data_IF_201463750995
#
_entry.id   IF_201463750995
#
_cell.length_a   1.000
_cell.length_b   1.000
_cell.length_c   1.000
_cell.angle_alpha   90.00
_cell.angle_beta   90.00
_cell.angle_gamma   90.00
#
_symmetry.space_group_name_H-M   'P 1'
#
loop_
_entity.id
_entity.type
_entity.pdbx_description
1 polymer ?
#
# COMPACT_ATOMS: atom_id res chain seq x y z
N UNK A 1 -25.03 25.11 86.77
CA UNK A 1 -25.72 26.42 86.40
C UNK A 1 -25.33 26.66 84.56
N UNK A 2 -26.27 26.84 84.13
CA UNK A 2 -27.14 27.49 83.15
C UNK A 2 -26.63 26.82 82.09
N UNK A 3 -27.34 26.61 81.01
CA UNK A 3 -27.51 26.00 79.83
C UNK A 3 -27.60 27.32 78.67
N UNK A 4 -26.43 27.15 77.92
CA UNK A 4 -27.41 28.12 76.86
C UNK A 4 -27.18 27.45 75.18
N UNK A 5 -28.33 26.94 74.32
CA UNK A 5 -28.22 26.59 73.06
C UNK A 5 -28.02 27.72 71.76
N UNK A 6 -27.04 26.71 70.95
CA UNK A 6 -27.25 27.55 69.60
C UNK A 6 -27.76 26.73 68.68
N UNK A 7 -28.64 27.31 68.05
CA UNK A 7 -29.17 26.12 66.55
C UNK A 7 -28.70 26.55 65.06
N UNK A 8 -27.66 25.23 64.95
CA UNK A 8 -27.43 24.79 63.74
C UNK A 8 -28.32 25.33 62.44
N UNK A 9 -28.41 26.29 62.06
CA UNK A 9 -29.24 26.58 60.30
C UNK A 9 -28.49 25.84 59.66
N UNK A 10 -29.96 24.79 58.87
CA UNK A 10 -29.67 24.21 57.53
C UNK A 10 -29.53 24.42 56.45
N UNK A 11 -28.30 24.86 55.98
CA UNK A 11 -28.61 25.25 54.55
C UNK A 11 -28.72 24.54 53.64
N UNK A 12 -30.07 24.49 53.21
CA UNK A 12 -30.74 23.98 51.88
C UNK A 12 -29.59 24.17 50.78
N UNK A 13 -28.80 22.65 50.22
CA UNK A 13 -28.06 22.98 49.21
C UNK A 13 -29.57 22.87 47.74
N UNK A 14 -29.38 23.56 46.58
CA UNK A 14 -30.08 23.61 45.85
C UNK A 14 -29.35 22.93 45.11
N UNK A 15 -30.04 21.90 44.25
CA UNK A 15 -29.36 20.83 43.38
C UNK A 15 -28.40 21.73 41.88
N UNK A 16 -27.42 21.97 41.90
CA UNK A 16 -27.02 22.60 40.04
C UNK A 16 -27.07 21.85 39.38
N UNK A 17 -28.27 21.40 38.56
CA UNK A 17 -28.72 20.72 37.46
C UNK A 17 -28.14 21.82 36.41
N UNK A 18 -26.52 21.75 36.21
CA UNK A 18 -26.13 21.82 35.14
C UNK A 18 -26.44 21.59 33.29
N UNK A 19 -26.99 22.04 33.27
CA UNK A 19 -27.83 22.22 31.60
C UNK A 19 -26.43 21.11 30.98
N UNK A 20 -26.90 19.72 30.38
CA UNK A 20 -25.88 19.32 30.06
C UNK A 20 -26.44 19.88 28.38
N UNK A 21 -25.34 20.43 27.70
CA UNK A 21 -25.29 20.82 26.74
C UNK A 21 -25.20 19.59 25.55
N UNK A 22 -26.42 18.66 25.26
CA UNK A 22 -25.87 17.95 24.04
C UNK A 22 -25.33 18.75 22.68
N UNK A 23 -24.86 18.35 22.90
CA UNK A 23 -23.87 18.54 21.24
C UNK A 23 -25.30 18.11 20.37
N UNK A 24 -25.52 18.47 19.03
CA UNK A 24 -26.06 17.84 17.89
C UNK A 24 -25.28 16.13 17.87
N UNK A 25 -25.74 15.33 18.45
CA UNK A 25 -25.20 14.30 17.88
C UNK A 25 -25.25 13.82 16.45
N UNK A 26 -23.81 14.13 15.60
CA UNK A 26 -24.03 14.25 13.86
C UNK A 26 -24.58 13.12 13.39
N UNK A 27 -25.40 12.85 12.56
CA UNK A 27 -26.15 11.23 12.46
C UNK A 27 -24.61 11.96 10.96
N UNK A 28 -24.57 9.96 11.29
CA UNK A 28 -23.52 9.65 10.56
C UNK A 28 -24.76 8.81 9.22
N UNK A 29 -23.84 9.49 7.92
CA UNK A 29 -23.68 9.18 6.64
C UNK A 29 -23.79 8.07 6.11
N UNK A 30 -24.15 7.49 5.37
CA UNK A 30 -23.87 6.23 4.34
C UNK A 30 -24.44 6.67 3.22
N UNK A 31 -23.39 6.71 2.02
CA UNK A 31 -23.61 6.88 0.66
C UNK A 31 -23.02 6.14 -0.29
N UNK A 32 -23.99 5.77 -1.51
CA UNK A 32 -23.11 4.83 -2.63
C UNK A 32 -23.04 5.34 -3.73
N UNK A 33 -22.87 6.54 -4.07
CA UNK A 33 -22.47 7.35 -5.73
C UNK A 33 -22.31 6.09 -6.93
N UNK A 34 -22.99 6.74 -7.91
CA UNK A 34 -23.07 5.71 -8.76
C UNK A 34 -21.99 6.65 -10.54
N UNK A 35 -21.83 7.82 -9.60
CA UNK A 35 -20.67 8.69 -10.28
C UNK A 35 -19.55 9.17 -9.69
N UNK A 36 -18.77 9.31 -10.52
CA UNK A 36 -17.71 10.13 -10.00
C UNK A 36 -17.80 11.19 -9.14
N UNK A 37 -18.64 12.10 -10.06
CA UNK A 37 -18.82 13.77 -10.06
C UNK A 37 -19.74 13.65 -8.45
N UNK A 38 -20.35 12.57 -8.24
CA UNK A 38 -21.25 13.14 -7.44
C UNK A 38 -20.61 12.45 -6.02
N UNK A 39 -19.37 11.44 -5.84
CA UNK A 39 -18.55 10.75 -5.12
C UNK A 39 -17.46 12.23 -4.70
N UNK A 40 -17.49 13.05 -5.78
CA UNK A 40 -16.16 14.21 -5.55
C UNK A 40 -17.11 15.24 -4.82
N UNK A 41 -18.09 15.31 -5.39
CA UNK A 41 -19.22 16.32 -4.44
C UNK A 41 -18.98 16.19 -3.22
N UNK A 42 -19.63 14.41 -2.91
CA UNK A 42 -19.90 14.31 -1.02
C UNK A 42 -18.74 14.83 -0.48
N UNK A 43 -17.25 14.08 -1.27
CA UNK A 43 -15.99 14.13 -0.15
C UNK A 43 -15.50 16.13 -0.45
N UNK A 44 -15.95 16.88 -1.08
CA UNK A 44 -15.51 18.43 -1.26
C UNK A 44 -16.62 18.92 0.24
N UNK A 45 -17.77 18.24 0.52
CA UNK A 45 -18.64 19.17 1.42
C UNK A 45 -17.85 18.30 2.75
N UNK A 46 -18.02 17.76 2.96
CA UNK A 46 -17.68 16.91 4.80
C UNK A 46 -16.44 15.69 4.64
N UNK A 47 -15.89 15.72 5.32
CA UNK A 47 -14.79 14.40 5.46
C UNK A 47 -15.64 12.87 5.76
N UNK A 48 -15.23 12.07 4.80
CA UNK A 48 -16.17 10.38 4.59
C UNK A 48 -14.73 9.92 4.68
N UNK A 49 -14.86 8.70 5.10
CA UNK A 49 -14.08 7.58 4.85
C UNK A 49 -14.77 6.67 4.19
N UNK A 50 -13.94 6.36 2.57
CA UNK A 50 -13.87 5.95 1.88
C UNK A 50 -14.16 4.23 1.98
N UNK A 51 -15.07 3.52 1.37
CA UNK A 51 -14.85 1.80 1.76
C UNK A 51 -15.16 1.67 0.10
N UNK A 52 -14.15 0.51 -0.25
CA UNK A 52 -14.04 -0.19 -1.16
C UNK A 52 -13.90 -1.63 -0.76
N UNK A 53 -13.23 -2.47 -0.98
CA UNK A 53 -13.03 -4.38 -0.68
C UNK A 53 -13.36 -4.51 1.24
N UNK A 54 -13.55 -3.20 1.53
CA UNK A 54 -13.72 -3.55 3.10
C UNK A 54 -12.51 -4.24 3.98
N UNK A 55 -11.68 -4.95 3.38
CA UNK A 55 -10.65 -5.76 3.75
C UNK A 55 -9.76 -5.47 5.19
N UNK A 56 -9.22 -4.18 5.26
CA UNK A 56 -8.60 -3.06 6.14
C UNK A 56 -9.76 -1.93 6.85
N UNK A 57 -10.62 -1.62 6.18
CA UNK A 57 -12.09 -0.81 6.77
C UNK A 57 -12.54 -1.28 7.97
N UNK A 58 -12.83 -2.23 8.04
CA UNK A 58 -13.72 -3.20 9.19
C UNK A 58 -12.79 -3.30 10.04
N UNK A 59 -11.66 -4.40 9.83
CA UNK A 59 -10.75 -4.74 10.68
C UNK A 59 -10.40 -3.73 11.43
N UNK A 60 -9.64 -2.42 10.97
CA UNK A 60 -9.38 -0.73 11.66
C UNK A 60 -10.66 -0.06 12.35
N UNK A 61 -11.81 -0.83 12.48
CA UNK A 61 -13.44 -0.15 13.17
C UNK A 61 -12.91 -1.22 14.35
N UNK A 62 -12.41 -2.20 14.79
CA UNK A 62 -12.58 -3.07 15.91
C UNK A 62 -13.88 -3.01 16.52
N UNK A 63 -14.34 -2.90 17.86
CA UNK A 63 -15.18 -2.85 18.41
C UNK A 63 -15.62 -1.51 19.00
N UNK A 64 -14.98 -0.26 18.22
CA UNK A 64 -15.13 0.81 18.60
C UNK A 64 -16.56 1.13 17.78
N UNK A 65 -17.73 1.97 18.66
CA UNK A 65 -19.05 2.36 18.03
C UNK A 65 -18.40 3.14 16.45
N UNK A 66 -19.31 2.98 15.45
CA UNK A 66 -18.72 3.84 14.19
C UNK A 66 -19.22 5.92 13.99
N UNK A 67 -18.42 6.14 13.95
CA UNK A 67 -18.50 7.93 14.11
C UNK A 67 -18.21 8.77 12.90
N UNK A 68 -18.11 8.37 11.78
CA UNK A 68 -17.11 8.59 10.58
C UNK A 68 -18.78 8.75 9.42
N UNK A 69 -18.49 9.61 8.80
CA UNK A 69 -19.46 8.79 6.86
C UNK A 69 -19.00 8.02 6.42
N UNK A 70 -19.35 7.48 5.73
CA UNK A 70 -18.74 6.56 5.06
C UNK A 70 -19.81 6.94 3.68
N UNK A 71 -18.41 6.74 2.44
CA UNK A 71 -18.50 6.79 1.33
C UNK A 71 -17.98 5.45 0.73
N UNK A 72 -19.14 4.80 0.35
CA UNK A 72 -19.20 3.53 -0.34
C UNK A 72 -18.79 3.42 -1.58
N UNK A 73 -17.68 3.71 -2.24
CA UNK A 73 -17.26 3.94 -4.00
C UNK A 73 -17.55 2.19 -4.74
N UNK A 74 -18.42 1.37 -4.11
CA UNK A 74 -18.23 0.26 -5.04
C UNK A 74 -19.79 0.65 -5.76
N UNK A 75 -20.43 1.19 -6.03
CA UNK A 75 -21.16 2.11 -6.86
C UNK A 75 -20.40 2.56 -8.31
N UNK A 76 -19.38 3.18 -8.23
CA UNK A 76 -18.23 3.32 -9.37
C UNK A 76 -17.88 2.58 -9.89
N UNK A 77 -18.58 1.78 -11.04
CA UNK A 77 -18.24 1.28 -11.93
C UNK A 77 -16.88 1.31 -12.62
N UNK A 78 -16.89 2.40 -13.54
CA UNK A 78 -15.73 3.21 -13.98
C UNK A 78 -14.18 3.40 -13.27
N UNK A 79 -14.25 3.19 -11.92
CA UNK A 79 -13.10 3.21 -11.27
C UNK A 79 -12.76 1.60 -11.20
N UNK A 80 -12.78 0.60 -12.19
CA UNK A 80 -12.95 -0.91 -12.14
C UNK A 80 -12.99 -1.34 -13.57
N UNK A 81 -11.63 -1.93 -13.62
CA UNK A 81 -10.59 -2.54 -15.01
C UNK A 81 -9.56 -2.08 -14.95
N UNK A 82 -8.56 -2.84 -16.15
CA UNK A 82 -7.36 -1.97 -16.73
C UNK A 82 -7.74 -1.94 -18.27
N UNK A 83 -7.03 -0.29 -18.42
CA UNK A 83 -7.02 -0.20 -19.45
C UNK A 83 -6.27 0.56 -20.12
N UNK A 84 -5.47 0.02 -21.20
CA UNK A 84 -4.26 0.45 -21.99
C UNK A 84 -4.89 1.99 -22.71
N UNK A 85 -3.86 3.02 -22.33
CA UNK A 85 -3.66 4.55 -23.22
C UNK A 85 -2.62 4.48 -24.26
N UNK A 86 -2.16 5.47 -24.97
CA UNK A 86 -0.96 5.83 -25.77
C UNK A 86 0.19 5.72 -24.87
N UNK A 87 -0.12 6.33 -24.17
CA UNK A 87 0.72 6.79 -22.69
C UNK A 87 1.27 5.60 -21.69
N UNK A 88 0.02 5.24 -20.97
CA UNK A 88 -0.18 4.46 -19.98
C UNK A 88 -0.68 3.31 -20.62
N UNK A 89 -0.96 1.94 -18.84
CA UNK A 89 -1.62 1.22 -18.75
C UNK A 89 -2.00 2.37 -16.97
N UNK A 90 -3.87 2.21 -17.73
CA UNK A 90 -4.78 2.25 -16.20
C UNK A 90 -5.27 1.60 -15.77
N UNK A 91 -4.77 1.66 -14.10
CA UNK A 91 -5.17 0.61 -12.90
C UNK A 91 -6.54 1.54 -12.42
N UNK A 92 -7.97 1.17 -13.05
CA UNK A 92 -8.79 2.03 -12.14
C UNK A 92 -8.67 1.11 -10.35
N UNK A 93 -9.05 2.33 -9.62
CA UNK A 93 -8.81 2.30 -7.94
C UNK A 93 -9.42 0.95 -7.48
N UNK A 94 -10.56 0.70 -7.98
CA UNK A 94 -11.29 -0.36 -7.37
C UNK A 94 -11.43 -1.24 -8.05
N UNK A 95 -10.09 -1.65 -8.95
CA UNK A 95 -9.19 -3.52 -9.31
C UNK A 95 -8.97 -3.95 -8.29
N UNK A 96 -9.10 -5.25 -8.34
CA UNK A 96 -9.37 -5.91 -7.42
C UNK A 96 -8.09 -7.02 -7.59
N UNK A 97 -7.36 -7.58 -7.02
CA UNK A 97 -6.37 -7.97 -6.87
C UNK A 97 -6.26 -9.39 -7.68
N UNK A 98 -7.81 -9.85 -7.82
CA UNK A 98 -7.97 -10.89 -8.97
C UNK A 98 -8.47 -10.45 -10.11
N UNK A 99 -9.04 -9.46 -10.17
CA UNK A 99 -9.02 -8.55 -11.89
C UNK A 99 -7.66 -8.57 -12.15
N UNK A 100 -6.72 -7.76 -11.44
CA UNK A 100 -4.86 -8.06 -11.92
C UNK A 100 -4.57 -8.87 -12.62
N UNK A 101 -4.67 -10.19 -11.77
CA UNK A 101 -3.86 -11.71 -11.62
C UNK A 101 -4.86 -12.18 -13.08
N UNK A 102 -5.95 -12.06 -13.21
CA UNK A 102 -6.68 -12.50 -15.08
C UNK A 102 -6.51 -11.33 -15.60
N UNK A 103 -6.66 -10.28 -15.89
CA UNK A 103 -5.97 -9.55 -16.84
C UNK A 103 -4.61 -9.99 -17.56
N UNK A 104 -4.58 -10.16 -19.09
CA UNK A 104 -3.36 -10.18 -19.85
C UNK A 104 -2.90 -8.34 -19.65
N UNK A 105 -1.50 -8.70 -19.45
CA UNK A 105 -0.32 -7.80 -18.90
C UNK A 105 0.99 -8.35 -19.77
N UNK A 106 1.96 -7.30 -20.26
CA UNK A 106 3.27 -7.50 -20.23
C UNK A 106 4.14 -8.16 -19.16
N UNK A 107 4.93 -8.77 -19.60
CA UNK A 107 6.33 -9.56 -18.39
C UNK A 107 6.49 -8.48 -17.31
N UNK A 108 6.69 -7.33 -17.78
CA UNK A 108 6.89 -6.17 -17.02
C UNK A 108 6.01 -6.31 -15.44
N UNK A 109 5.01 -6.43 -15.69
CA UNK A 109 3.60 -6.71 -14.74
C UNK A 109 3.61 -7.95 -13.78
N UNK A 110 4.66 -9.45 -14.34
CA UNK A 110 4.61 -10.05 -13.62
C UNK A 110 5.19 -9.97 -12.28
N UNK A 111 5.49 -9.59 -11.44
CA UNK A 111 6.23 -9.00 -9.92
C UNK A 111 4.66 -8.51 -9.47
N UNK A 112 3.77 -8.02 -10.22
CA UNK A 112 2.86 -7.32 -9.62
C UNK A 112 1.69 -8.05 -9.77
N UNK A 113 1.65 -9.31 -10.49
CA UNK A 113 0.47 -10.56 -10.70
C UNK A 113 0.95 -11.17 -9.52
N UNK A 114 2.37 -11.51 -9.12
CA UNK A 114 3.23 -12.29 -7.98
C UNK A 114 2.70 -12.27 -6.59
N UNK A 115 2.70 -10.48 -6.38
CA UNK A 115 2.48 -10.01 -5.32
C UNK A 115 0.94 -10.24 -5.24
N UNK A 116 0.01 -10.01 -6.08
CA UNK A 116 -1.29 -9.70 -6.05
C UNK A 116 -1.47 -10.69 -5.57
N UNK A 117 -1.24 -12.58 -5.73
CA UNK A 117 -1.27 -13.62 -5.20
C UNK A 117 -0.92 -14.02 -3.74
N UNK A 118 -0.16 -13.57 -3.32
CA UNK A 118 0.28 -13.23 -2.01
C UNK A 118 -0.29 -12.18 -1.04
N UNK A 119 -1.68 -11.42 -1.37
CA UNK A 119 -2.26 -10.49 -0.71
C UNK A 119 -3.57 -11.16 0.04
N UNK A 120 -3.00 -11.85 1.36
CA UNK A 120 -4.20 -12.47 1.86
C UNK A 120 -4.17 -13.45 1.49
N UNK A 121 -6.29 -13.63 1.56
CA UNK A 121 -6.47 -15.10 0.85
C UNK A 121 -7.27 -14.88 -0.57
N UNK A 122 -7.73 -15.84 -1.09
CA UNK A 122 -8.37 -15.96 -2.71
C UNK A 122 -9.43 -14.95 -1.95
N UNK A 123 -10.20 -15.05 -0.98
CA UNK A 123 -11.11 -14.25 -0.65
C UNK A 123 -11.32 -12.71 -0.38
N UNK A 124 -9.92 -12.45 -0.01
CA UNK A 124 -9.82 -11.13 0.34
C UNK A 124 -8.95 -10.72 -1.48
N UNK A 125 -8.30 -11.32 -2.42
CA UNK A 125 -7.71 -11.01 -3.66
C UNK A 125 -8.99 -10.89 -4.08
N UNK A 126 -10.19 -10.97 -4.06
CA UNK A 126 -11.47 -11.49 -5.13
C UNK A 126 -12.61 -9.57 -4.58
N UNK A 127 -11.85 -9.47 -3.04
CA UNK A 127 -12.41 -7.58 -3.13
C UNK A 127 -11.67 -6.31 -2.67
N UNK A 128 -10.81 -6.80 -2.25
CA UNK A 128 -9.51 -6.13 -2.22
C UNK A 128 -8.68 -5.11 -3.03
N UNK A 129 -8.93 -4.04 -3.60
CA UNK A 129 -8.31 -3.03 -4.59
C UNK A 129 -7.27 -2.97 -3.88
N UNK A 130 -6.93 -2.65 -5.78
CA UNK A 130 -5.17 -2.00 -4.91
C UNK A 130 -4.94 -0.70 -5.03
N UNK A 131 -6.09 0.08 -5.27
CA UNK A 131 -5.82 1.84 -4.61
C UNK A 131 -6.08 1.31 -2.84
N UNK A 132 -7.30 0.61 -2.67
CA UNK A 132 -7.03 0.17 -0.95
C UNK A 132 -5.85 -0.29 -0.47
N UNK A 133 -4.75 -1.31 -0.93
CA UNK A 133 -3.85 -1.15 -0.54
C UNK A 133 -2.86 -0.03 -0.39
N UNK A 134 -3.40 0.73 -1.46
CA UNK A 134 -1.87 1.77 -1.37
C UNK A 134 -2.59 3.07 -0.28
N UNK A 135 -3.79 3.20 -0.12
CA UNK A 135 -4.29 3.87 0.12
C UNK A 135 -4.60 3.54 2.31
N UNK A 136 -4.23 2.35 2.65
CA UNK A 136 -3.99 1.56 3.49
C UNK A 136 -2.70 2.22 3.95
N UNK A 137 -1.87 1.89 3.29
CA UNK A 137 -0.14 2.66 3.55
C UNK A 137 0.34 1.31 4.29
N UNK A 138 0.06 0.54 4.53
CA UNK A 138 0.94 -0.32 5.30
C UNK A 138 2.59 -0.58 4.53
N UNK A 139 3.72 -0.45 5.84
CA UNK A 139 4.51 -1.27 5.63
C UNK A 139 4.87 -2.62 4.38
N UNK A 140 4.04 -3.17 5.23
CA UNK A 140 4.24 -4.78 4.65
C UNK A 140 2.93 -4.90 3.50
N UNK A 141 3.13 -3.69 2.83
CA UNK A 141 1.85 -3.64 1.47
C UNK A 141 2.69 -4.51 0.62
N UNK A 142 2.45 -5.38 0.24
CA UNK A 142 2.87 -6.91 -0.84
C UNK A 142 2.92 -5.61 -2.49
N UNK A 143 1.81 -4.80 -3.02
CA UNK A 143 1.75 -4.47 -4.00
C UNK A 143 2.71 -3.52 -4.56
N UNK A 144 3.37 -2.55 -3.35
CA UNK A 144 4.05 -1.29 -3.29
C UNK A 144 5.29 -1.27 -3.76
N UNK A 145 6.10 -2.53 -3.34
CA UNK A 145 8.04 -2.47 -4.05
C UNK A 145 7.25 -2.97 -5.81
N UNK A 146 6.19 -3.67 -6.33
CA UNK A 146 6.04 -3.86 -7.41
C UNK A 146 5.58 -2.88 -8.45
N UNK A 147 4.72 -2.10 -8.05
CA UNK A 147 4.31 -0.90 -8.50
C UNK A 147 5.20 -0.08 -8.39
N UNK A 148 6.58 -0.05 -7.75
CA UNK A 148 7.50 0.73 -7.62
C UNK A 148 8.59 0.68 -8.66
N UNK A 149 8.71 -0.76 -9.14
CA UNK A 149 9.59 -0.94 -10.19
C UNK A 149 9.33 -0.72 -11.61
N UNK A 150 7.55 -0.50 -11.93
CA UNK A 150 6.91 -0.16 -12.33
C UNK A 150 6.52 1.58 -12.93
N UNK A 151 7.20 1.83 -12.23
CA UNK A 151 7.14 3.76 -11.76
C UNK A 151 6.10 4.45 -11.81
N UNK A 152 5.25 3.63 -11.10
CA UNK A 152 3.88 3.80 -11.02
C UNK A 152 3.43 5.32 -10.42
N UNK A 153 2.63 5.77 -10.95
CA UNK A 153 1.97 7.31 -10.80
C UNK A 153 0.25 6.82 -9.85
N UNK A 154 -0.27 7.52 -8.52
CA UNK A 154 -1.14 7.81 -8.71
C UNK A 154 -1.80 8.56 -8.95
N UNK A 155 -3.53 8.66 -9.49
CA UNK A 155 -4.12 9.65 -9.69
C UNK A 155 -5.05 10.04 -8.56
N UNK A 156 -5.08 11.32 -8.36
CA UNK A 156 -5.62 12.21 -7.68
C UNK A 156 -6.88 13.04 -8.15
N UNK A 157 -7.52 12.43 -7.78
CA UNK A 157 -9.10 13.45 -8.45
C UNK A 157 -10.01 14.23 -6.81
N UNK A 158 -10.17 15.54 -7.23
CA UNK A 158 -11.27 16.52 -6.10
C UNK A 158 -12.08 16.94 -6.98
N UNK A 159 -13.12 17.82 -6.92
CA UNK A 159 -13.98 18.11 -7.82
C UNK A 159 -13.66 19.27 -8.81
N UNK A 160 -12.70 20.42 -8.95
CA UNK A 160 -12.16 21.16 -9.27
C UNK A 160 -10.63 20.55 -10.44
N UNK A 161 -10.10 19.44 -10.00
CA UNK A 161 -8.74 19.22 -9.98
C UNK A 161 -8.74 17.73 -10.29
N UNK A 162 -7.44 17.29 -10.90
CA UNK A 162 -6.67 16.23 -11.13
C UNK A 162 -5.63 16.78 -11.35
N UNK A 163 -4.61 15.40 -10.49
CA UNK A 163 -2.85 15.49 -10.27
C UNK A 163 -3.04 14.60 -10.05
N UNK A 164 -1.51 13.70 -10.66
CA UNK A 164 -0.67 12.78 -10.67
C UNK A 164 0.62 12.86 -9.70
N UNK A 165 0.89 12.19 -9.34
CA UNK A 165 1.81 11.38 -8.24
C UNK A 165 2.33 10.24 -8.32
N UNK A 166 4.08 10.38 -8.30
CA UNK A 166 4.83 9.53 -8.53
C UNK A 166 4.60 8.75 -7.29
N UNK A 167 4.22 7.38 -7.16
CA UNK A 167 3.96 6.42 -6.01
C UNK A 167 4.86 6.54 -4.64
N UNK A 168 5.91 6.77 -4.98
CA UNK A 168 7.00 7.23 -3.85
C UNK A 168 6.76 8.53 -3.30
N UNK A 169 6.24 9.38 -3.62
CA UNK A 169 5.91 9.78 -3.27
C UNK A 169 4.44 10.53 -2.35
N UNK A 170 3.30 9.51 -2.91
CA UNK A 170 2.09 9.44 -2.00
C UNK A 170 2.08 8.64 -0.89
N UNK A 171 2.83 7.79 -0.54
CA UNK A 171 3.15 6.72 1.08
C UNK A 171 4.46 7.71 1.24
N UNK A 172 3.56 8.53 2.70
CA UNK A 172 4.43 9.16 3.47
C UNK A 172 5.04 8.16 4.75
N UNK A 173 4.33 7.19 5.37
CA UNK A 173 4.72 6.28 6.24
C UNK A 173 3.20 5.23 6.65
N UNK A 174 3.59 4.65 7.37
CA UNK A 174 2.63 3.80 7.85
C UNK A 174 0.96 4.38 8.24
N UNK A 175 0.16 4.08 7.52
CA UNK A 175 -1.01 4.62 7.15
C UNK A 175 -1.64 6.44 7.29
N UNK A 176 -0.56 6.52 6.19
CA UNK A 176 -0.12 8.18 5.94
C UNK A 176 0.43 7.96 4.62
N UNK A 177 -0.68 8.86 3.77
CA UNK A 177 -0.80 9.29 2.17
C UNK A 177 -0.27 10.51 2.45
N UNK A 178 -0.27 11.39 0.97
CA UNK A 178 -0.46 12.70 0.23
C UNK A 178 -1.76 13.10 -0.04
N UNK A 179 -3.00 12.30 -0.12
CA UNK A 179 -4.06 12.57 -0.29
C UNK A 179 -4.51 13.85 0.86
N UNK A 180 -5.38 14.62 -0.18
CA UNK A 180 -6.00 16.02 0.37
C UNK A 180 -7.07 15.97 0.55
N UNK A 181 -7.90 16.75 1.60
CA UNK A 181 -9.26 16.65 2.10
C UNK A 181 -10.18 17.23 0.55
N UNK A 182 -11.14 16.39 0.56
CA UNK A 182 -12.12 16.42 -0.94
C UNK A 182 -11.34 15.75 -1.74
N UNK A 183 -9.80 14.68 -1.94
CA UNK A 183 -9.64 14.02 -2.94
C UNK A 183 -10.20 12.60 -2.35
N UNK A 184 -9.83 11.87 -3.95
CA UNK A 184 -9.92 10.15 -3.78
C UNK A 184 -8.97 9.41 -4.67
N UNK A 185 -8.30 8.48 -4.77
CA UNK A 185 -7.52 7.82 -5.87
C UNK A 185 -8.37 6.90 -7.01
N UNK A 186 -8.36 7.78 -8.33
CA UNK A 186 -9.29 6.85 -8.82
C UNK A 186 -8.58 6.40 -10.10
N UNK A 187 -7.24 6.24 -9.95
CA UNK A 187 -6.54 5.54 -11.15
C UNK A 187 -5.32 5.03 -10.62
N UNK A 188 -4.18 3.92 -10.72
CA UNK A 188 -2.50 3.56 -10.77
C UNK A 188 -2.33 4.13 -11.95
N UNK A 189 -1.34 4.54 -12.50
CA UNK A 189 -1.24 5.36 -14.10
C UNK A 189 0.14 4.32 -14.13
N UNK A 190 0.71 3.65 -14.96
CA UNK A 190 2.20 2.93 -15.20
C UNK A 190 2.60 3.43 -16.55
N UNK A 191 3.23 4.42 -16.86
CA UNK A 191 4.38 5.14 -17.84
C UNK A 191 4.46 3.67 -18.53
N UNK A 192 4.53 3.37 -20.05
CA UNK A 192 4.54 2.61 -21.24
C UNK A 192 5.52 2.30 -21.22
N UNK A 193 7.07 3.21 -21.18
CA UNK A 193 8.42 2.99 -21.09
C UNK A 193 8.90 1.78 -19.72
N UNK A 194 8.47 2.31 -18.69
CA UNK A 194 8.10 1.47 -17.09
C UNK A 194 7.25 -0.25 -17.71
N UNK A 195 6.39 -0.39 -18.87
CA UNK A 195 5.85 -1.64 -18.84
C UNK A 195 6.67 -2.61 -19.76
N UNK A 196 7.96 -2.28 -19.85
CA UNK A 196 8.76 -2.94 -20.70
C UNK A 196 9.69 -3.84 -19.81
N UNK A 197 10.52 -5.14 -20.10
CA UNK A 197 11.01 -5.77 -19.76
C UNK A 197 10.31 -6.68 -18.68
N UNK A 198 11.18 -7.89 -17.93
CA UNK A 198 10.83 -8.86 -17.41
C UNK A 198 10.78 -8.36 -15.35
N UNK A 199 9.57 -9.11 -14.82
CA UNK A 199 9.87 -8.51 -13.54
C UNK A 199 9.49 -10.06 -12.77
N UNK A 200 9.76 -10.07 -11.49
CA UNK A 200 9.62 -10.78 -10.46
C UNK A 200 9.57 -10.02 -8.98
N UNK A 201 8.75 -11.03 -8.72
CA UNK A 201 8.57 -10.23 -6.89
C UNK A 201 8.61 -11.76 -5.63
N UNK A 202 9.53 -11.34 -4.89
CA UNK A 202 9.91 -12.59 -3.24
C UNK A 202 9.54 -11.70 -2.54
N UNK A 203 8.88 -12.72 -1.45
CA UNK A 203 8.23 -12.59 -0.42
C UNK A 203 8.68 -13.70 0.49
N UNK A 204 9.60 -13.05 1.46
CA UNK A 204 9.66 -13.66 2.83
C UNK A 204 9.08 -13.49 4.16
N UNK A 205 7.62 -14.24 4.56
CA UNK A 205 7.40 -14.48 5.89
C UNK A 205 7.58 -15.87 6.82
N UNK A 206 7.10 -15.64 8.13
CA UNK A 206 7.30 -16.76 8.78
C UNK A 206 6.61 -18.02 8.25
N UNK A 207 5.47 -18.12 7.54
CA UNK A 207 5.32 -18.84 7.01
C UNK A 207 4.66 -18.65 5.12
N UNK A 208 3.93 -19.65 4.60
CA UNK A 208 3.46 -19.73 3.45
C UNK A 208 2.47 -18.82 2.94
N UNK A 209 2.14 -18.84 3.27
CA UNK A 209 0.52 -18.21 3.10
C UNK A 209 -0.13 -17.26 4.45
N UNK A 210 -0.52 -16.66 4.11
CA UNK A 210 -1.46 -15.30 5.37
C UNK A 210 -1.14 -14.99 6.00
N UNK A 211 0.69 -14.63 5.93
CA UNK A 211 1.41 -14.11 6.83
C UNK A 211 1.59 -12.50 6.41
N UNK A 212 2.15 -11.77 7.48
CA UNK A 212 2.53 -10.14 7.11
C UNK A 212 4.29 -10.31 6.58
N UNK A 213 4.55 -9.81 6.01
CA UNK A 213 6.01 -9.88 5.03
C UNK A 213 7.14 -9.18 5.99
N UNK A 214 8.09 -10.11 6.37
CA UNK A 214 9.39 -9.88 7.14
C UNK A 214 10.02 -8.65 5.93
N UNK A 215 10.17 -9.49 4.98
CA UNK A 215 10.77 -8.56 3.41
C UNK A 215 10.02 -9.06 2.77
N UNK A 216 10.05 -7.94 1.29
CA UNK A 216 9.81 -8.31 0.28
C UNK A 216 10.25 -7.47 -0.68
N UNK A 217 10.76 -8.12 -1.49
CA UNK A 217 11.49 -7.43 -3.07
C UNK A 217 10.82 -7.34 -4.75
N UNK A 218 10.84 -6.66 -5.34
CA UNK A 218 10.50 -6.65 -6.57
C UNK A 218 11.69 -6.12 -7.37
N UNK A 219 12.02 -6.64 -8.70
CA UNK A 219 13.01 -6.06 -9.36
C UNK A 219 12.32 -6.54 -10.57
N UNK A 220 12.39 -5.49 -11.85
CA UNK A 220 12.30 -5.41 -13.02
C UNK A 220 13.51 -5.24 -14.08
N UNK A 221 14.14 -5.95 -14.97
CA UNK A 221 14.81 -5.83 -15.72
C UNK A 221 14.88 -5.52 -17.01
N UNK A 222 15.23 -4.83 -18.33
CA UNK A 222 15.73 -4.73 -19.39
C UNK A 222 16.93 -5.28 -20.03
N UNK A 223 16.45 -6.33 -20.69
CA UNK A 223 18.01 -7.04 -20.81
C UNK A 223 17.97 -7.19 -22.46
N UNK A 224 19.39 -6.54 -23.17
CA UNK A 224 19.63 -6.15 -24.07
C UNK A 224 21.20 -7.28 -24.53
N UNK A 225 20.78 -7.51 -25.48
CA UNK A 225 22.56 -8.49 -25.71
C UNK A 225 22.92 -9.13 -24.75
N UNK A 226 22.07 -9.45 -23.73
CA UNK A 226 22.86 -10.82 -22.87
C UNK A 226 22.95 -9.59 -21.38
N UNK A 227 23.12 -8.50 -21.37
CA UNK A 227 23.71 -7.16 -20.66
C UNK A 227 21.89 -6.49 -19.80
N UNK A 228 22.61 -6.03 -18.44
CA UNK A 228 20.93 -5.61 -17.78
C UNK A 228 21.38 -3.85 -18.92
N UNK A 229 20.60 -3.45 -19.57
CA UNK A 229 20.56 -2.44 -20.01
C UNK A 229 19.43 -1.19 -18.91
N UNK A 230 18.64 -1.92 -18.19
CA UNK A 230 17.78 -1.10 -17.42
C UNK A 230 17.80 -1.81 -15.78
N UNK A 231 17.30 -1.53 -14.79
CA UNK A 231 17.07 -2.36 -14.15
C UNK A 231 16.47 -1.47 -12.71
N UNK A 232 15.03 -1.65 -12.26
CA UNK A 232 14.33 -1.14 -11.22
C UNK A 232 14.20 -2.60 -10.17
N UNK A 233 14.13 -2.19 -8.94
CA UNK A 233 14.74 -2.90 -7.66
C UNK A 233 13.78 -2.08 -6.80
N UNK A 234 13.30 -2.50 -5.55
CA UNK A 234 12.44 -1.93 -4.44
C UNK A 234 12.34 -3.22 -3.84
N UNK A 235 12.43 -2.48 -2.39
CA UNK A 235 12.07 -3.50 -1.36
C UNK A 235 10.85 -2.78 -0.20
N UNK A 236 10.18 -3.65 0.40
CA UNK A 236 9.20 -3.46 1.33
C UNK A 236 9.07 -3.95 2.41
N UNK A 237 8.28 -3.56 3.61
CA UNK A 237 9.00 -4.19 5.09
C UNK A 237 10.07 -3.85 5.88
N UNK A 238 11.01 -3.07 5.40
CA UNK A 238 12.77 -2.95 5.35
C UNK A 238 12.39 -1.23 5.68
N UNK A 239 11.87 -0.67 5.65
CA UNK A 239 11.72 0.53 5.87
C UNK A 239 9.98 1.27 6.43
N UNK A 240 9.87 2.62 6.45
CA UNK A 240 8.79 2.82 6.98
C UNK A 240 7.69 2.94 5.89
N UNK A 241 8.43 3.18 4.43
CA UNK A 241 7.72 2.74 3.94
C UNK A 241 8.59 1.69 2.18
N UNK A 242 8.10 1.42 1.55
CA UNK A 242 8.77 0.31 0.39
C UNK A 242 9.61 1.48 -0.44
N UNK A 243 10.74 1.28 -0.46
CA UNK A 243 11.96 1.97 -1.01
C UNK A 243 12.60 1.08 -2.82
N UNK A 244 13.00 2.03 -3.45
CA UNK A 244 13.83 2.06 -4.48
C UNK A 244 14.98 1.56 -4.09
N UNK A 245 16.33 1.01 -4.69
CA UNK A 245 16.85 0.67 -4.03
C UNK A 245 18.02 1.27 -5.90
N UNK A 246 18.09 2.41 -5.49
CA UNK A 246 19.11 2.95 -6.55
C UNK A 246 20.50 3.03 -7.07
N UNK A 247 21.17 2.38 -5.20
CA UNK A 247 22.68 1.88 -5.31
C UNK A 247 22.40 0.54 -5.99
N UNK A 248 21.64 -0.28 -5.87
CA UNK A 248 21.34 -1.93 -6.64
C UNK A 248 21.15 -1.25 -7.59
N UNK A 249 20.43 -0.41 -8.26
CA UNK A 249 20.00 -0.37 -9.58
C UNK A 249 21.25 -0.19 -10.29
N UNK A 250 22.02 1.14 -10.02
CA UNK A 250 23.21 1.90 -10.52
C UNK A 250 24.70 0.54 -10.92
N UNK A 251 24.46 -0.66 -9.63
CA UNK A 251 25.55 -1.75 -9.56
C UNK A 251 24.97 -2.71 -11.08
N UNK A 252 23.76 -2.64 -11.08
CA UNK A 252 23.21 -4.42 -12.07
C UNK A 252 23.46 -3.43 -13.59
N UNK A 253 23.41 -2.09 -13.34
CA UNK A 253 23.45 -1.83 -15.06
C UNK A 253 25.09 -1.88 -15.73
N UNK A 254 24.63 -2.50 -16.99
CA UNK A 254 25.70 -2.64 -17.43
C UNK A 254 26.24 -4.18 -17.20
N UNK A 255 26.25 -4.66 -16.43
CA UNK A 255 26.65 -6.00 -16.40
C UNK A 255 25.86 -7.51 -17.08
N UNK A 256 26.92 -8.13 -17.45
CA UNK A 256 26.31 -9.18 -18.03
C UNK A 256 24.90 -10.25 -17.11
N UNK A 257 24.42 -11.24 -17.90
CA UNK A 257 23.57 -11.81 -16.98
C UNK A 257 24.45 -12.91 -16.77
N UNK A 258 25.25 -13.29 -15.34
CA UNK A 258 25.75 -14.09 -14.96
C UNK A 258 26.03 -14.02 -13.65
N UNK A 259 26.89 -14.45 -12.75
CA UNK A 259 26.76 -14.29 -11.30
C UNK A 259 27.39 -13.23 -11.16
N UNK A 260 27.90 -12.33 -11.56
CA UNK A 260 28.45 -10.63 -11.74
C UNK A 260 27.40 -9.90 -11.00
N UNK A 261 26.09 -10.30 -11.11
CA UNK A 261 24.71 -9.94 -10.85
C UNK A 261 24.68 -9.83 -9.52
N UNK A 262 24.90 -11.75 -8.71
CA UNK A 262 24.90 -11.60 -7.37
C UNK A 262 26.01 -10.84 -6.36
N UNK A 263 27.34 -11.00 -7.63
CA UNK A 263 28.48 -10.00 -6.82
C UNK A 263 28.33 -8.94 -6.40
N UNK A 264 27.31 -8.63 -7.16
CA UNK A 264 27.12 -6.75 -7.63
C UNK A 264 26.06 -6.18 -6.50
N UNK A 265 24.77 -7.20 -6.28
CA UNK A 265 24.20 -6.85 -5.09
C UNK A 265 24.48 -7.56 -3.96
N UNK A 266 25.53 -8.25 -4.09
CA UNK A 266 26.48 -8.57 -2.18
C UNK A 266 27.01 -7.16 -1.78
N UNK A 267 27.40 -6.67 -2.72
CA UNK A 267 28.55 -5.58 -2.33
C UNK A 267 27.42 -4.15 -2.14
N UNK A 268 26.69 -3.97 -3.55
CA UNK A 268 26.20 -2.66 -3.18
C UNK A 268 25.24 -2.37 -1.58
N UNK A 269 25.72 -0.93 -1.24
CA UNK A 269 24.94 -0.76 -0.30
C UNK A 269 23.45 -0.87 -0.09
N UNK A 270 22.98 -0.98 0.64
CA UNK A 270 21.19 -0.68 1.13
C UNK A 270 20.95 0.67 1.64
N UNK A 271 21.61 1.20 1.66
CA UNK A 271 21.56 2.67 3.04
C UNK A 271 19.82 3.39 2.55
N UNK A 272 19.70 3.03 1.96
CA UNK A 272 17.78 3.10 1.40
C UNK A 272 16.99 2.38 2.42
N UNK A 273 17.57 1.46 2.94
CA UNK A 273 16.69 0.93 3.97
C UNK A 273 17.11 0.97 5.49
N UNK A 274 16.24 1.37 6.11
CA UNK A 274 15.70 1.53 7.26
C UNK A 274 14.90 0.65 8.94
N UNK A 275 14.89 -0.73 8.78
CA UNK A 275 14.04 -1.58 8.77
C UNK A 275 14.39 -1.02 10.79
N UNK A 276 12.89 -1.79 11.42
CA UNK A 276 12.75 -2.13 12.86
C UNK A 276 12.94 -3.41 13.32
N UNK A 277 13.17 -3.53 14.44
CA UNK A 277 12.79 -4.69 15.00
C UNK A 277 11.68 -4.76 15.64
N UNK A 278 11.21 -5.94 15.05
CA UNK A 278 9.50 -6.65 15.78
C UNK A 278 9.46 -8.12 16.18
N UNK A 279 8.38 -8.53 16.80
CA UNK A 279 8.09 -9.79 16.40
C UNK A 279 8.36 -10.86 15.66
N UNK A 280 8.52 -10.08 14.21
CA UNK A 280 8.91 -11.01 13.11
C UNK A 280 10.37 -10.68 12.58
N UNK A 281 10.78 -10.27 13.24
CA UNK A 281 12.09 -10.10 12.82
C UNK A 281 13.13 -8.86 13.76
N UNK A 282 14.53 -9.17 13.97
CA UNK A 282 14.89 -8.11 14.07
C UNK A 282 15.63 -7.27 12.61
N UNK A 283 16.43 -5.65 12.90
CA UNK A 283 16.39 -4.82 11.72
C UNK A 283 17.62 -5.66 11.13
N UNK A 284 18.76 -6.14 11.43
CA UNK A 284 19.88 -7.03 11.02
C UNK A 284 19.26 -8.35 10.01
N UNK A 285 18.55 -9.52 10.77
CA UNK A 285 17.83 -9.80 9.85
C UNK A 285 17.15 -9.67 8.75
N UNK A 286 16.17 -8.52 8.75
CA UNK A 286 15.86 -7.90 7.52
C UNK A 286 16.57 -7.30 6.36
N UNK A 287 17.46 -6.70 6.87
CA UNK A 287 18.65 -6.85 5.87
C UNK A 287 19.62 -7.48 5.12
N UNK A 288 19.52 -8.88 5.80
CA UNK A 288 20.55 -9.80 4.98
C UNK A 288 19.35 -10.64 4.18
N UNK A 289 17.82 -10.76 4.92
CA UNK A 289 16.59 -11.38 4.06
C UNK A 289 16.44 -10.41 2.82
N UNK A 290 16.60 -9.04 3.02
CA UNK A 290 16.51 -8.28 2.07
C UNK A 290 17.65 -8.33 0.51
N UNK A 291 18.95 -8.49 0.71
CA UNK A 291 19.83 -8.89 0.28
C UNK A 291 20.06 -10.12 -0.48
N UNK A 292 19.28 -11.19 -0.14
CA UNK A 292 18.87 -12.27 -0.41
C UNK A 292 17.99 -12.55 -1.74
N UNK A 293 16.40 -11.46 -0.94
CA UNK A 293 15.32 -12.11 -1.65
C UNK A 293 15.64 -10.76 -3.18
N UNK A 294 16.06 -10.05 -2.72
CA UNK A 294 16.55 -9.00 -4.43
C UNK A 294 17.49 -9.43 -5.09
N UNK A 295 18.34 -10.66 -4.55
CA UNK A 295 19.08 -11.30 -5.46
C UNK A 295 18.24 -12.34 -6.67
N UNK A 296 17.49 -13.67 -5.20
CA UNK A 296 16.43 -14.21 -6.01
C UNK A 296 15.46 -13.40 -7.58
N UNK A 297 15.27 -12.31 -6.92
CA UNK A 297 14.17 -11.77 -7.93
C UNK A 297 14.77 -10.78 -9.29
N UNK A 298 16.28 -10.14 -8.61
CA UNK A 298 17.12 -9.99 -9.84
C UNK A 298 17.24 -11.46 -10.97
N UNK A 299 17.64 -12.45 -9.99
CA UNK A 299 18.42 -14.18 -11.45
C UNK A 299 16.70 -14.13 -11.49
N UNK A 300 15.48 -14.30 -10.95
CA UNK A 300 14.54 -14.53 -11.65
C UNK A 300 13.86 -13.88 -12.67
N UNK A 301 14.20 -12.42 -12.48
CA UNK A 301 13.90 -11.06 -13.81
C UNK A 301 14.58 -11.55 -15.06
N UNK A 302 16.06 -12.24 -14.71
CA UNK A 302 16.91 -12.44 -15.90
C UNK A 302 17.21 -13.24 -16.32
N UNK A 303 15.92 -13.81 -15.96
CA UNK A 303 15.58 -15.55 -16.54
C UNK A 303 16.61 -16.90 -15.77
N UNK A 304 17.14 -16.55 -15.18
CA UNK A 304 17.90 -17.89 -14.43
C UNK A 304 17.21 -18.11 -14.05
N UNK A 305 17.05 -20.06 -13.66
CA UNK A 305 16.45 -20.69 -13.50
C UNK A 305 16.50 -20.82 -11.94
N UNK A 306 15.77 -20.38 -10.96
CA UNK A 306 16.24 -20.39 -9.68
C UNK A 306 17.30 -21.51 -9.11
N UNK A 307 17.76 -20.31 -8.10
CA UNK A 307 19.15 -21.11 -7.37
C UNK A 307 17.79 -22.05 -6.74
N UNK A 308 18.34 -23.60 -6.47
CA UNK A 308 17.38 -24.66 -5.45
C UNK A 308 17.18 -24.02 -4.65
N UNK A 309 16.00 -23.91 -4.23
CA UNK A 309 15.40 -23.90 -2.98
C UNK A 309 16.48 -24.71 -2.09
N UNK A 310 17.16 -24.11 -1.53
CA UNK A 310 18.08 -24.62 -0.11
C UNK A 310 16.60 -24.61 1.07
N UNK A 311 16.36 -25.98 0.99
CA UNK A 311 15.47 -25.56 1.78
C UNK A 311 15.90 -25.99 3.46
N UNK A 312 15.28 -24.77 3.90
CA UNK A 312 15.44 -24.41 5.37
C UNK A 312 15.18 -25.58 6.21
N UNK A 313 16.37 -26.19 6.89
CA UNK A 313 15.81 -27.40 7.67
C UNK A 313 15.53 -27.01 8.84
#
# INVERSE_FOLDING_TARGET
MNLTGSEAGRSRRQPFFGKAHFGKASVIRYAKPTTIDEALALLGETPWRILAGGTDFYPAQGAKPFRENVLDINGLATLRGIAETEDHWLIGARTTWTDLVRHPLPAAFDALKQAAREVGSVQIQNVASIAGNLCNASPAADGVPALLVLDAEVELRAVAMVRHLPLEKFILGNRRTELQPGEMVTAIRVPKNAATGTSVFEKLGARRYLVISIAMAAARLIIEDGIVANAAVAVGSCSAVARRLASVEAALRGLPVNDALVAAIQSAPMDELSPIDDVRGSAEYRLDAAREIVARAVLGAAGHASVEKVAAA
#
